data_IF_226946188339
#
_entry.id   IF_226946188339
#
_cell.length_a   1.000
_cell.length_b   1.000
_cell.length_c   1.000
_cell.angle_alpha   90.00
_cell.angle_beta   90.00
_cell.angle_gamma   90.00
#
_symmetry.space_group_name_H-M   'P 1'
#
loop_
_entity.id
_entity.type
_entity.pdbx_description
1 polymer ?
#
# COMPACT_ATOMS: atom_id res chain seq x y z
N UNK A 1 -0.75 4.08 -64.87
CA UNK A 1 -0.21 3.82 -63.84
C UNK A 1 -1.50 3.56 -62.53
N UNK A 2 -1.85 2.23 -62.22
CA UNK A 2 -3.48 2.48 -61.58
C UNK A 2 -3.18 2.46 -59.82
N UNK A 3 -3.77 3.36 -59.37
CA UNK A 3 -3.80 3.69 -58.32
C UNK A 3 -4.49 3.00 -57.50
N UNK A 4 -5.58 2.67 -58.17
CA UNK A 4 -6.88 1.92 -57.48
C UNK A 4 -5.99 0.61 -57.26
N UNK A 5 -5.24 -0.25 -56.86
CA UNK A 5 -4.65 -1.32 -56.63
C UNK A 5 -4.06 -1.44 -55.43
N UNK A 6 -3.32 -0.32 -54.97
CA UNK A 6 -2.32 0.23 -54.00
C UNK A 6 -3.40 0.37 -52.65
N UNK A 7 -4.31 0.93 -52.85
CA UNK A 7 -5.25 1.28 -51.52
C UNK A 7 -5.85 -0.15 -50.99
N UNK A 8 -5.93 -1.52 -50.83
CA UNK A 8 -6.89 -2.78 -50.82
C UNK A 8 -5.24 -3.41 -50.00
N UNK A 9 -3.80 -3.28 -50.24
CA UNK A 9 -2.83 -4.92 -50.01
C UNK A 9 -2.43 -4.04 -48.74
N UNK A 10 -2.56 -2.38 -48.50
CA UNK A 10 -2.02 -1.78 -47.09
C UNK A 10 -3.30 -1.93 -46.23
N UNK A 11 -4.35 -2.12 -46.24
CA UNK A 11 -5.91 -1.96 -45.64
C UNK A 11 -5.29 -2.99 -44.44
N UNK A 12 -5.13 -4.45 -45.46
CA UNK A 12 -5.26 -5.54 -44.14
C UNK A 12 -4.43 -5.28 -43.25
N UNK A 13 -2.83 -5.03 -43.78
CA UNK A 13 -1.87 -5.12 -43.42
C UNK A 13 -1.56 -4.16 -41.97
N UNK A 14 -2.48 -2.78 -42.36
CA UNK A 14 -2.90 -2.33 -41.04
C UNK A 14 -3.80 -1.93 -40.12
N UNK A 15 -4.32 -2.81 -40.48
CA UNK A 15 -5.37 -3.18 -39.45
C UNK A 15 -4.87 -4.36 -38.83
N UNK A 16 -4.23 -5.32 -39.33
CA UNK A 16 -3.09 -6.40 -38.37
C UNK A 16 -2.97 -5.90 -37.55
N UNK A 17 -1.69 -4.67 -37.84
CA UNK A 17 -0.82 -4.00 -37.38
C UNK A 17 -1.92 -3.63 -36.01
N UNK A 18 -2.70 -2.54 -36.02
CA UNK A 18 -3.97 -2.14 -34.96
C UNK A 18 -4.29 -2.90 -34.17
N UNK A 19 -4.37 -4.03 -34.35
CA UNK A 19 -5.26 -5.04 -34.21
C UNK A 19 -4.24 -5.96 -32.89
N UNK A 20 -3.25 -6.06 -33.11
CA UNK A 20 -1.79 -6.63 -32.14
C UNK A 20 -1.30 -5.34 -31.28
N UNK A 21 -1.18 -4.18 -31.73
CA UNK A 21 -1.26 -3.23 -30.99
C UNK A 21 -2.33 -2.99 -29.71
N UNK A 22 -3.24 -3.30 -30.31
CA UNK A 22 -4.39 -2.53 -28.74
C UNK A 22 -4.63 -4.39 -28.49
N UNK A 23 -4.27 -5.47 -28.73
CA UNK A 23 -4.47 -6.65 -28.07
C UNK A 23 -3.23 -6.53 -27.04
N UNK A 24 -1.92 -6.14 -27.55
CA UNK A 24 -0.73 -6.32 -26.45
C UNK A 24 -0.93 -5.02 -25.59
N UNK A 25 -1.68 -3.77 -25.56
CA UNK A 25 -2.25 -2.94 -24.51
C UNK A 25 -2.96 -3.78 -23.57
N UNK A 26 -4.47 -4.28 -24.01
CA UNK A 26 -5.60 -4.75 -23.48
C UNK A 26 -4.21 -5.99 -22.32
N UNK A 27 -3.85 -6.39 -22.96
CA UNK A 27 -3.00 -7.15 -21.97
C UNK A 27 -2.15 -6.59 -20.80
N UNK A 28 -1.59 -5.81 -21.09
CA UNK A 28 -0.63 -4.67 -19.97
C UNK A 28 -1.27 -4.03 -19.16
N UNK A 29 -2.07 -3.74 -19.62
CA UNK A 29 -3.20 -2.66 -18.56
C UNK A 29 -3.60 -3.79 -17.15
N UNK A 30 -4.38 -4.97 -17.31
CA UNK A 30 -4.82 -5.75 -15.82
C UNK A 30 -3.05 -5.97 -15.28
N UNK A 31 -2.00 -6.30 -15.63
CA UNK A 31 -0.90 -6.43 -15.40
C UNK A 31 -0.21 -5.50 -14.42
N UNK A 32 -0.22 -4.31 -15.09
CA UNK A 32 -0.43 -2.79 -14.40
C UNK A 32 -0.97 -2.54 -12.93
N UNK A 33 -2.42 -2.48 -13.48
CA UNK A 33 -3.19 -2.65 -11.83
C UNK A 33 -3.35 -3.78 -10.92
N UNK A 34 -2.49 -4.68 -11.20
CA UNK A 34 -2.84 -5.67 -10.18
C UNK A 34 -1.60 -5.32 -9.62
N UNK A 35 -0.10 -4.99 -10.01
CA UNK A 35 1.40 -4.43 -9.53
C UNK A 35 0.91 -3.31 -8.61
N UNK A 36 -0.13 -2.41 -8.90
CA UNK A 36 -0.84 -1.22 -8.38
C UNK A 36 -1.16 -1.86 -6.99
N UNK A 37 -1.66 -2.54 -7.25
CA UNK A 37 -3.15 -3.03 -6.12
C UNK A 37 -2.15 -3.60 -5.03
N UNK A 38 -1.30 -4.49 -5.09
CA UNK A 38 -0.64 -4.76 -4.22
C UNK A 38 0.20 -4.13 -3.55
N UNK A 39 1.00 -3.42 -4.39
CA UNK A 39 2.04 -1.96 -3.57
C UNK A 39 1.09 -1.39 -2.47
N UNK A 40 -0.57 -1.18 -2.70
CA UNK A 40 -1.40 -0.81 -2.44
C UNK A 40 -1.71 -1.27 -0.97
N UNK A 41 -2.03 -2.32 -1.02
CA UNK A 41 -2.05 -3.14 -0.01
C UNK A 41 -1.35 -3.07 1.32
N UNK A 42 0.49 -3.55 0.62
CA UNK A 42 1.82 -3.13 0.89
C UNK A 42 1.42 -1.89 2.30
N UNK A 43 1.26 -1.19 1.17
CA UNK A 43 1.54 0.67 2.11
C UNK A 43 0.18 0.79 2.99
N UNK A 44 -0.98 0.20 2.45
CA UNK A 44 -1.70 0.22 3.76
C UNK A 44 -1.73 -0.84 4.89
N UNK A 45 -1.11 -1.82 4.77
CA UNK A 45 -0.75 -2.39 6.04
C UNK A 45 0.37 -2.05 6.73
N UNK A 46 1.16 -1.32 6.56
CA UNK A 46 2.34 -0.60 6.88
C UNK A 46 1.91 0.77 7.52
N UNK A 47 0.79 1.55 6.93
CA UNK A 47 0.31 2.61 7.62
C UNK A 47 -0.79 2.30 8.81
N UNK A 48 -1.36 1.73 8.73
CA UNK A 48 -2.14 1.18 10.01
C UNK A 48 -0.98 0.35 11.02
N UNK A 49 -0.10 -0.64 10.52
CA UNK A 49 0.66 -0.91 11.93
C UNK A 49 1.51 -0.48 12.12
N UNK A 50 2.11 0.97 11.47
CA UNK A 50 2.87 2.11 12.18
C UNK A 50 2.16 2.54 12.92
N UNK A 51 1.25 3.20 13.10
CA UNK A 51 0.36 3.51 13.59
C UNK A 51 -0.24 2.90 15.04
N UNK A 52 -0.27 1.69 14.78
CA UNK A 52 -0.20 0.60 16.05
C UNK A 52 1.25 0.73 16.54
N UNK A 53 2.34 0.90 15.57
CA UNK A 53 3.84 0.31 16.78
C UNK A 53 4.31 1.71 17.26
N UNK A 54 4.04 2.83 17.18
CA UNK A 54 3.82 4.24 17.31
C UNK A 54 2.81 4.13 18.86
N UNK A 55 1.97 3.39 19.22
CA UNK A 55 1.48 3.73 20.31
C UNK A 55 1.70 2.19 20.96
N UNK A 56 2.64 1.33 20.42
CA UNK A 56 3.09 0.22 21.42
C UNK A 56 5.03 0.27 21.60
N UNK A 57 5.49 1.45 21.44
CA UNK A 57 6.16 2.45 22.38
C UNK A 57 5.50 2.48 23.31
N UNK A 58 5.22 1.67 23.95
CA UNK A 58 4.10 2.19 25.50
C UNK A 58 5.49 3.12 26.26
N UNK A 59 5.31 4.18 26.34
CA UNK A 59 5.87 5.11 26.87
C UNK A 59 5.80 4.92 28.14
N UNK A 60 6.68 4.77 29.13
CA UNK A 60 7.67 3.85 30.37
C UNK A 60 5.94 3.87 31.51
N UNK A 61 5.23 5.38 31.18
CA UNK A 61 3.91 5.68 31.64
C UNK A 61 3.15 4.84 31.81
N UNK A 62 2.68 4.15 30.42
CA UNK A 62 1.45 3.91 29.85
C UNK A 62 1.31 2.65 30.89
N UNK A 63 2.69 1.78 30.63
CA UNK A 63 3.22 0.48 31.18
C UNK A 63 2.83 0.40 33.06
N UNK A 64 3.22 2.05 33.52
CA UNK A 64 3.41 2.13 34.88
C UNK A 64 1.62 1.92 35.14
N UNK A 65 1.16 2.88 34.12
CA UNK A 65 -0.64 2.89 34.22
C UNK A 65 -1.38 1.24 34.02
N UNK A 66 -0.71 0.65 33.61
CA UNK A 66 -1.09 -0.88 33.22
C UNK A 66 -1.24 -1.21 34.57
N UNK A 67 0.17 -1.52 35.37
CA UNK A 67 0.25 -1.60 36.46
C UNK A 67 -0.25 -1.36 38.03
N UNK A 68 -0.62 -0.06 37.82
CA UNK A 68 -1.57 0.66 38.43
C UNK A 68 -2.95 -0.10 39.28
N UNK A 69 -3.40 -0.19 37.79
CA UNK A 69 -4.82 -0.61 36.95
C UNK A 69 -4.66 -2.11 37.53
N UNK A 70 -3.85 -2.68 37.55
CA UNK A 70 -3.91 -4.36 37.69
C UNK A 70 -3.65 -4.57 39.37
N UNK A 71 -3.48 -3.28 39.86
CA UNK A 71 -3.34 -3.10 41.43
C UNK A 71 -1.80 -3.70 41.61
N UNK A 72 -1.13 -3.85 40.78
CA UNK A 72 0.60 -4.59 40.95
C UNK A 72 1.21 -3.64 41.49
N UNK A 73 0.86 -2.22 41.31
CA UNK A 73 1.72 -1.02 42.23
C UNK A 73 0.56 -0.44 43.22
N UNK A 74 1.66 0.28 44.36
CA UNK A 74 0.46 1.20 44.77
C UNK A 74 0.59 2.57 44.30
N UNK A 75 -0.53 3.75 44.59
CA UNK A 75 -0.17 5.08 44.17
C UNK A 75 0.86 6.12 44.75
N UNK A 76 1.64 5.57 45.99
CA UNK A 76 3.00 5.91 46.09
C UNK A 76 4.24 5.54 44.75
N UNK A 77 4.26 4.07 44.85
CA UNK A 77 4.73 4.03 43.60
C UNK A 77 4.83 4.31 41.92
N UNK A 78 3.53 4.67 41.82
CA UNK A 78 3.24 4.97 40.87
C UNK A 78 3.81 6.60 40.55
N UNK A 79 3.23 7.48 41.48
CA UNK A 79 3.57 8.84 41.68
C UNK A 79 5.06 9.24 41.71
N UNK A 80 5.80 7.95 42.21
CA UNK A 80 7.06 8.17 42.27
C UNK A 80 7.57 8.00 41.07
N UNK A 81 7.67 7.03 40.21
CA UNK A 81 8.60 6.54 39.45
C UNK A 81 7.63 7.38 37.56
N UNK A 82 6.40 8.40 37.68
CA UNK A 82 6.18 9.10 37.25
C UNK A 82 7.16 10.28 37.32
N UNK A 83 7.75 10.46 38.53
CA UNK A 83 8.40 12.14 38.46
C UNK A 83 9.69 11.58 38.21
N UNK A 84 9.71 10.42 37.94
CA UNK A 84 10.93 10.26 37.47
C UNK A 84 11.72 9.95 36.07
N UNK A 85 10.18 10.16 35.40
CA UNK A 85 10.42 9.80 33.80
C UNK A 85 9.77 11.13 32.88
N UNK A 86 10.08 12.48 33.76
CA UNK A 86 9.57 13.53 33.68
C UNK A 86 10.72 13.83 33.04
#
# INVERSE_FOLDING_TARGET
MDIKRYRREYGILFWIVVIVLAVILIMALPMILMIVSIGLLIWLIIYVLGKHVEKNREKPLDILKKRYAAGKITKKQFDKMKKDLK
#
